data_IF_302017744502
#
_entry.id   IF_302017744502
#
_cell.length_a   1.000
_cell.length_b   1.000
_cell.length_c   1.000
_cell.angle_alpha   90.00
_cell.angle_beta   90.00
_cell.angle_gamma   90.00
#
_symmetry.space_group_name_H-M   'P 1'
#
loop_
_entity.id
_entity.type
_entity.pdbx_description
1 polymer ?
#
# COMPACT_ATOMS: atom_id res chain seq x y z
N UNK A 1 51.53 -47.77 29.96
CA UNK A 1 51.11 -48.30 28.34
C UNK A 1 49.84 -47.59 27.98
N UNK A 2 50.26 -46.77 26.80
CA UNK A 2 48.79 -46.63 25.94
C UNK A 2 47.56 -47.94 25.89
N UNK A 3 46.24 -47.10 25.77
CA UNK A 3 45.58 -47.39 24.61
C UNK A 3 44.19 -46.32 24.98
N UNK A 4 44.19 -45.27 24.57
CA UNK A 4 42.97 -44.99 23.74
C UNK A 4 41.38 -45.15 24.06
N UNK A 5 40.87 -43.47 24.80
CA UNK A 5 39.92 -43.28 24.57
C UNK A 5 39.89 -42.16 24.20
N UNK A 6 38.45 -42.23 23.44
CA UNK A 6 37.80 -41.29 22.73
C UNK A 6 38.42 -40.67 21.63
N UNK A 7 37.71 -40.02 19.81
CA UNK A 7 36.91 -39.83 19.86
C UNK A 7 36.35 -40.16 18.42
N UNK A 8 34.91 -40.86 18.82
CA UNK A 8 34.24 -41.18 17.27
C UNK A 8 33.32 -39.77 17.14
N UNK A 9 33.74 -38.85 16.32
CA UNK A 9 33.12 -37.67 15.82
C UNK A 9 32.55 -38.09 14.81
N UNK A 10 30.95 -38.24 15.04
CA UNK A 10 29.91 -38.20 14.34
C UNK A 10 29.44 -37.48 13.50
N UNK A 11 30.75 -37.12 12.56
CA UNK A 11 30.20 -35.73 11.41
C UNK A 11 28.96 -36.48 10.52
N UNK A 12 28.19 -36.60 11.10
CA UNK A 12 26.64 -37.06 9.92
C UNK A 12 26.08 -35.47 9.30
N UNK A 13 26.73 -35.10 8.33
CA UNK A 13 25.99 -35.00 6.96
C UNK A 13 24.70 -34.55 7.25
N UNK A 14 24.50 -33.47 7.93
CA UNK A 14 23.20 -32.17 7.49
C UNK A 14 23.03 -32.26 6.40
N UNK A 15 23.74 -33.10 5.17
CA UNK A 15 22.57 -32.55 3.98
C UNK A 15 21.10 -32.16 3.78
N UNK A 16 20.76 -31.48 4.64
CA UNK A 16 19.53 -31.15 4.43
C UNK A 16 19.10 -31.10 3.01
N UNK A 17 18.61 -31.50 2.06
CA UNK A 17 18.45 -30.87 0.96
C UNK A 17 17.71 -29.73 0.81
N UNK A 18 18.30 -28.72 0.27
CA UNK A 18 17.65 -27.30 0.26
C UNK A 18 16.53 -27.91 -1.06
N UNK A 19 15.25 -27.62 -0.51
CA UNK A 19 14.17 -27.97 -1.47
C UNK A 19 14.29 -26.76 -1.94
N UNK A 20 13.59 -26.36 -2.99
CA UNK A 20 13.22 -25.35 -3.80
C UNK A 20 11.86 -24.58 -3.03
N UNK A 21 11.73 -23.92 -2.24
CA UNK A 21 10.64 -23.91 -2.10
C UNK A 21 9.63 -23.32 -3.01
N UNK A 22 8.52 -23.89 -3.13
CA UNK A 22 7.66 -23.93 -4.51
C UNK A 22 7.05 -22.05 -4.01
N UNK A 23 6.61 -21.30 -5.19
CA UNK A 23 6.24 -19.98 -4.86
C UNK A 23 5.14 -19.87 -3.70
N UNK A 24 4.81 -18.85 -2.86
CA UNK A 24 3.92 -19.19 -1.74
C UNK A 24 2.46 -18.65 -2.74
N UNK A 25 1.34 -19.49 -2.78
CA UNK A 25 -0.02 -19.12 -3.38
C UNK A 25 -0.34 -17.79 -2.79
N UNK A 26 0.28 -16.80 -1.91
CA UNK A 26 -0.03 -15.72 -2.26
C UNK A 26 1.15 -14.92 -3.31
N UNK A 27 2.73 -15.38 -3.06
CA UNK A 27 3.24 -14.84 -4.21
C UNK A 27 2.59 -15.23 -5.67
N UNK A 28 2.24 -16.23 -5.90
CA UNK A 28 1.91 -16.51 -7.37
C UNK A 28 0.28 -15.43 -7.77
N UNK A 29 -0.71 -15.30 -6.76
CA UNK A 29 -1.61 -14.21 -6.45
C UNK A 29 -1.31 -13.09 -6.87
N UNK A 30 0.03 -12.90 -6.28
CA UNK A 30 0.10 -11.03 -6.03
C UNK A 30 0.54 -11.03 -7.57
N UNK A 31 1.53 -12.02 -8.25
CA UNK A 31 2.17 -11.63 -9.53
C UNK A 31 0.90 -11.86 -10.71
N UNK A 32 0.31 -12.66 -10.58
CA UNK A 32 -1.23 -12.20 -10.88
C UNK A 32 -1.92 -11.06 -11.12
N UNK A 33 -2.21 -10.85 -10.23
CA UNK A 33 -3.03 -9.29 -9.58
C UNK A 33 -2.21 -8.48 -10.25
N UNK A 34 -0.83 -8.39 -10.20
CA UNK A 34 0.39 -7.21 -10.90
C UNK A 34 -0.05 -7.03 -12.26
N UNK A 35 0.34 -8.36 -12.68
CA UNK A 35 0.32 -8.34 -14.32
C UNK A 35 -1.26 -7.72 -14.95
N UNK A 36 -2.30 -8.36 -14.26
CA UNK A 36 -3.42 -7.60 -14.67
C UNK A 36 -3.55 -6.25 -14.26
N UNK A 37 -3.03 -5.67 -13.05
CA UNK A 37 -3.14 -3.79 -13.23
C UNK A 37 -2.02 -3.67 -13.92
N UNK A 38 -0.89 -4.13 -14.34
CA UNK A 38 -0.12 -3.71 -15.78
C UNK A 38 -0.96 -3.71 -16.98
N UNK A 39 -1.77 -4.72 -17.18
CA UNK A 39 -2.91 -3.83 -18.14
C UNK A 39 -3.85 -3.65 -18.17
N UNK A 40 -3.68 -2.41 -16.68
CA UNK A 40 -4.83 -2.15 -16.60
C UNK A 40 -6.52 -2.21 -16.72
N UNK A 41 -6.52 -3.46 -16.70
CA UNK A 41 -7.38 -4.63 -15.14
C UNK A 41 -7.20 -4.69 -13.91
N UNK A 42 -7.92 -3.60 -13.62
CA UNK A 42 -8.06 -3.17 -12.27
C UNK A 42 -9.01 -3.90 -11.28
N UNK A 43 -10.13 -3.99 -11.98
CA UNK A 43 -11.26 -5.49 -11.89
C UNK A 43 -10.96 -6.90 -11.67
N UNK A 44 -10.02 -7.01 -12.61
CA UNK A 44 -9.15 -8.94 -12.48
C UNK A 44 -8.35 -8.40 -11.28
N UNK A 45 -7.59 -7.43 -11.19
CA UNK A 45 -6.70 -7.66 -10.21
C UNK A 45 -6.80 -7.33 -8.37
N UNK A 46 -7.84 -6.67 -8.75
CA UNK A 46 -8.98 -6.84 -7.53
C UNK A 46 -9.42 -7.94 -7.13
N UNK A 47 -9.85 -8.60 -7.83
CA UNK A 47 -10.93 -10.11 -7.72
C UNK A 47 -9.70 -11.05 -7.35
N UNK A 48 -8.64 -10.96 -7.65
CA UNK A 48 -7.20 -11.61 -7.34
C UNK A 48 -6.56 -11.36 -6.38
N UNK A 49 -6.76 -10.01 -5.77
CA UNK A 49 -6.13 -9.21 -4.45
C UNK A 49 -6.95 -9.74 -3.37
N UNK A 50 -8.38 -10.00 -4.13
CA UNK A 50 -9.25 -10.69 -2.40
C UNK A 50 -8.87 -11.85 -1.91
N UNK A 51 -7.84 -12.26 -2.51
CA UNK A 51 -8.22 -14.54 -2.36
C UNK A 51 -6.39 -14.18 -1.77
N UNK A 52 -5.80 -12.95 -1.76
CA UNK A 52 -4.29 -12.96 -0.53
C UNK A 52 -4.67 -12.45 0.47
N UNK A 53 -4.29 -13.69 1.50
CA UNK A 53 -4.53 -13.69 2.78
C UNK A 53 -3.32 -12.91 3.49
N UNK A 54 -2.02 -12.47 2.96
CA UNK A 54 -1.39 -11.57 3.32
C UNK A 54 -1.33 -10.16 2.53
N UNK A 55 -1.86 -9.23 3.83
CA UNK A 55 -2.08 -8.11 4.46
C UNK A 55 -1.23 -6.81 3.31
N UNK A 56 0.09 -7.19 3.30
CA UNK A 56 1.13 -6.12 2.62
C UNK A 56 0.62 -6.18 1.14
N UNK A 57 0.63 -7.83 0.86
CA UNK A 57 0.56 -8.23 -0.51
C UNK A 57 -1.15 -7.20 -1.22
N UNK A 58 -2.05 -6.98 -0.15
CA UNK A 58 -2.98 -6.57 -0.72
C UNK A 58 -2.84 -4.80 -0.41
N UNK A 59 -2.29 -4.52 0.24
CA UNK A 59 -1.64 -3.05 0.35
C UNK A 59 -0.82 -2.76 -0.50
N UNK A 60 -0.03 -3.54 -1.22
CA UNK A 60 0.84 -3.13 -2.63
C UNK A 60 -0.30 -3.01 -4.13
N UNK A 61 -1.22 -3.79 -4.21
CA UNK A 61 -2.08 -3.59 -5.23
C UNK A 61 -2.87 -2.23 -5.27
N UNK A 62 -3.35 -2.00 -3.93
CA UNK A 62 -4.14 -0.69 -3.41
C UNK A 62 -3.23 0.59 -3.74
N UNK A 63 -1.76 0.34 -3.25
CA UNK A 63 -0.91 1.15 -3.49
C UNK A 63 -0.59 1.86 -4.89
N UNK A 64 -0.44 0.53 -5.67
CA UNK A 64 -0.25 1.07 -6.76
C UNK A 64 -1.47 1.31 -7.76
N UNK A 65 -2.66 0.69 -7.41
CA UNK A 65 -4.07 1.72 -7.82
C UNK A 65 -4.07 2.87 -7.70
N UNK A 66 -4.17 3.25 -6.53
CA UNK A 66 -4.03 4.66 -6.36
C UNK A 66 -3.04 5.98 -6.83
N UNK A 67 -1.96 5.17 -7.48
CA UNK A 67 -0.83 5.87 -8.29
C UNK A 67 -1.00 5.43 -10.08
N UNK A 68 -2.17 4.49 -10.24
CA UNK A 68 -2.32 4.63 -11.89
C UNK A 68 -3.07 6.01 -12.17
N UNK A 69 -4.30 6.32 -11.26
CA UNK A 69 -4.60 6.88 -11.65
C UNK A 69 -5.49 8.04 -10.60
N UNK A 70 -6.48 9.05 -11.11
CA UNK A 70 -7.15 9.32 -9.84
C UNK A 70 -8.52 8.42 -9.19
N UNK A 71 -8.62 8.26 -8.47
CA UNK A 71 -9.74 7.61 -7.62
C UNK A 71 -10.67 8.23 -6.84
N UNK A 72 -11.49 7.36 -6.06
CA UNK A 72 -12.17 8.26 -5.16
C UNK A 72 -11.34 8.80 -4.14
N UNK A 73 -12.16 9.54 -3.20
CA UNK A 73 -11.41 10.47 -2.14
C UNK A 73 -11.32 9.94 -0.65
N UNK A 74 -11.80 9.14 -0.49
CA UNK A 74 -12.12 7.45 0.71
C UNK A 74 -11.28 6.97 0.57
N UNK A 75 -10.61 6.37 -1.12
CA UNK A 75 -9.37 5.39 -1.17
C UNK A 75 -8.45 6.25 -0.63
N UNK A 76 -7.82 7.23 -0.90
CA UNK A 76 -6.66 8.13 -0.13
C UNK A 76 -6.97 8.05 0.62
N UNK A 77 -7.70 8.31 1.64
CA UNK A 77 -7.94 8.40 3.07
C UNK A 77 -7.54 7.11 3.31
N UNK A 78 -8.53 6.13 3.15
CA UNK A 78 -8.51 4.85 3.79
C UNK A 78 -6.63 4.39 3.68
N UNK A 79 -6.34 4.38 2.92
CA UNK A 79 -4.56 3.93 2.43
C UNK A 79 -3.94 4.87 3.25
N UNK A 80 -4.08 5.70 2.90
CA UNK A 80 -3.30 7.21 3.83
C UNK A 80 -3.25 6.77 5.95
N UNK A 81 -4.16 6.56 6.19
CA UNK A 81 -4.78 6.17 7.38
C UNK A 81 -4.24 4.95 7.68
N UNK A 82 -4.63 3.76 6.92
CA UNK A 82 -3.73 2.75 7.34
C UNK A 82 -2.40 2.04 7.15
N UNK A 83 -1.77 3.24 6.34
CA UNK A 83 -0.37 2.82 6.44
C UNK A 83 0.17 4.10 6.21
N UNK A 84 0.79 4.73 7.47
CA UNK A 84 1.11 6.14 7.69
C UNK A 84 2.70 6.16 7.23
N UNK A 85 3.51 4.87 7.20
CA UNK A 85 4.88 4.64 6.96
C UNK A 85 5.20 4.29 5.66
N UNK A 86 4.00 4.32 5.14
CA UNK A 86 4.41 3.44 3.42
C UNK A 86 5.35 4.49 2.50
N UNK A 87 6.03 3.85 1.61
CA UNK A 87 6.91 4.66 0.36
C UNK A 87 6.28 5.50 -0.71
N UNK A 88 6.19 6.41 -0.73
CA UNK A 88 5.78 7.82 -1.74
C UNK A 88 4.31 8.23 -1.18
N UNK A 89 4.45 8.65 0.19
CA UNK A 89 2.81 9.17 0.67
C UNK A 89 2.49 9.96 -0.12
N UNK A 90 3.82 10.96 -0.19
CA UNK A 90 4.05 12.44 -0.64
C UNK A 90 2.94 12.53 -2.58
N UNK A 91 3.56 11.09 -3.01
CA UNK A 91 2.33 11.38 -4.60
C UNK A 91 0.78 10.63 -4.00
N UNK A 92 0.74 10.15 -3.06
CA UNK A 92 -0.82 9.77 -2.65
C UNK A 92 -1.31 10.78 -2.69
N UNK A 93 -0.85 11.38 -1.38
CA UNK A 93 -1.27 12.71 -0.90
C UNK A 93 -1.55 13.87 -2.27
N UNK A 94 -0.85 14.16 -2.98
CA UNK A 94 -1.27 14.88 -4.25
C UNK A 94 -2.09 14.43 -5.27
N UNK A 95 -2.37 13.17 -5.28
CA UNK A 95 -3.24 12.79 -6.66
C UNK A 95 -4.84 12.39 -5.43
N UNK A 96 -4.74 11.77 -4.11
CA UNK A 96 -6.16 12.61 -3.31
C UNK A 96 -6.48 13.95 -3.32
N UNK A 97 -5.69 15.41 -3.69
CA UNK A 97 -6.07 16.68 -3.75
C UNK A 97 -6.63 16.53 -4.96
N UNK A 98 -6.34 15.90 -6.26
CA UNK A 98 -6.90 15.69 -7.22
C UNK A 98 -8.81 14.81 -7.04
N UNK A 99 -8.63 14.12 -6.19
CA UNK A 99 -9.67 13.36 -5.93
C UNK A 99 -10.84 14.22 -5.07
N UNK A 100 -10.65 15.10 -4.75
CA UNK A 100 -11.63 15.71 -3.50
C UNK A 100 -12.72 16.47 -3.96
N UNK A 101 -14.17 16.00 -4.00
CA UNK A 101 -14.88 16.61 -4.89
C UNK A 101 -15.64 18.43 -4.30
N UNK A 102 -16.07 19.06 -5.08
CA UNK A 102 -16.20 20.45 -4.98
C UNK A 102 -17.22 20.31 -3.91
N UNK A 103 -17.19 21.74 -2.91
CA UNK A 103 -17.77 21.89 -1.64
C UNK A 103 -18.28 20.24 -0.80
N UNK A 104 -16.67 19.37 -0.81
CA UNK A 104 -16.56 18.39 -0.07
C UNK A 104 -17.01 18.34 1.41
N UNK A 105 -17.58 17.54 1.97
CA UNK A 105 -17.15 18.08 3.76
C UNK A 105 -16.09 18.86 4.26
N UNK A 106 -16.11 19.88 5.06
CA UNK A 106 -15.22 20.66 5.19
C UNK A 106 -14.61 20.29 6.05
N UNK A 107 -14.88 19.13 7.55
CA UNK A 107 -13.95 18.72 8.24
C UNK A 107 -13.60 17.64 7.70
N UNK A 108 -13.85 16.65 6.63
CA UNK A 108 -13.16 15.74 6.06
C UNK A 108 -11.76 16.45 5.22
N UNK A 109 -11.83 17.65 4.54
CA UNK A 109 -10.96 18.26 4.24
C UNK A 109 -9.78 18.64 4.71
N UNK A 110 -10.19 19.26 5.55
CA UNK A 110 -10.08 19.90 7.12
C UNK A 110 -8.86 18.85 7.33
N UNK A 111 -8.90 17.70 8.16
CA UNK A 111 -8.35 16.43 8.39
C UNK A 111 -7.69 15.80 7.41
N UNK A 112 -7.94 15.97 5.70
CA UNK A 112 -6.73 15.71 5.29
C UNK A 112 -5.64 16.40 4.72
N UNK A 113 -5.76 17.65 5.39
CA UNK A 113 -4.82 18.75 4.90
C UNK A 113 -3.85 18.88 6.66
N UNK A 114 -4.25 17.80 7.38
CA UNK A 114 -3.90 18.38 8.55
C UNK A 114 -2.56 17.59 8.65
N UNK A 115 -0.96 18.63 9.01
CA UNK A 115 -0.01 18.47 9.34
C UNK A 115 0.53 18.25 7.79
N UNK A 116 -0.19 18.20 7.03
CA UNK A 116 0.61 18.00 5.15
C UNK A 116 -0.13 19.41 4.43
N UNK A 117 0.22 20.06 4.42
CA UNK A 117 0.10 21.09 3.56
C UNK A 117 -0.70 20.67 2.08
N UNK A 118 -1.62 21.60 1.43
CA UNK A 118 -1.63 21.01 -0.10
C UNK A 118 -0.25 21.23 -0.84
N UNK A 119 -0.18 20.35 -2.01
CA UNK A 119 0.57 20.23 -2.74
C UNK A 119 0.71 20.60 -4.23
N UNK A 120 -0.81 20.83 -4.48
CA UNK A 120 -1.41 21.11 -5.96
C UNK A 120 -2.32 22.84 -5.66
N UNK A 121 -2.36 23.31 -6.80
CA UNK A 121 -3.44 24.23 -6.77
C UNK A 121 -4.97 23.87 -6.71
N UNK A 122 -5.74 22.30 -7.00
CA UNK A 122 -6.38 22.24 -6.93
C UNK A 122 -6.94 21.55 -5.27
N UNK A 123 -5.82 20.93 -4.54
CA UNK A 123 -5.74 20.69 -2.98
C UNK A 123 -5.92 22.50 -2.10
N UNK A 124 -5.47 23.71 -2.88
CA UNK A 124 -5.43 24.65 -2.18
C UNK A 124 -6.57 25.12 -2.15
N UNK A 125 -7.23 25.28 -3.52
CA UNK A 125 -8.67 25.53 -3.91
C UNK A 125 -9.89 24.66 -3.30
N UNK A 126 -9.71 23.46 -2.82
CA UNK A 126 -10.37 22.47 -1.91
C UNK A 126 -10.43 22.75 -0.49
N UNK A 127 -9.25 23.41 -0.25
CA UNK A 127 -8.75 23.63 1.61
C UNK A 127 -9.26 25.14 1.72
N UNK A 128 -9.65 26.15 0.57
CA UNK A 128 -10.16 27.11 0.58
C UNK A 128 -11.33 27.43 0.31
N UNK A 129 -12.19 26.36 -0.51
CA UNK A 129 -13.54 26.23 -0.28
C UNK A 129 -14.24 25.60 1.04
N UNK A 130 -13.51 24.79 1.59
CA UNK A 130 -13.99 24.91 3.12
C UNK A 130 -13.81 25.64 3.98
N UNK A 131 -12.75 26.19 3.91
CA UNK A 131 -12.87 27.58 5.00
C UNK A 131 -13.99 28.82 4.79
N UNK A 132 -14.45 28.62 3.87
CA UNK A 132 -15.85 29.60 3.53
C UNK A 132 -17.19 29.31 3.32
N UNK A 133 -17.12 27.69 3.42
CA UNK A 133 -18.04 27.16 3.73
C UNK A 133 -18.11 26.60 5.22
N UNK A 134 -17.18 27.01 5.95
CA UNK A 134 -17.35 26.99 7.51
C UNK A 134 -17.39 28.40 8.19
N UNK A 135 -17.20 29.49 7.55
CA UNK A 135 -17.57 30.91 7.75
C UNK A 135 -16.25 31.04 8.09
N UNK A 136 -14.87 30.63 8.08
CA UNK A 136 -13.41 30.84 8.87
C UNK A 136 -12.94 32.02 8.41
N UNK A 137 -13.37 32.54 6.97
CA UNK A 137 -12.80 33.45 6.01
C UNK A 137 -13.28 34.35 5.60
N UNK A 138 -14.39 34.72 6.43
CA UNK A 138 -15.14 36.78 5.85
C UNK A 138 -14.72 37.15 6.99
#
# INVERSE_FOLDING_TARGET
MRRCAAVLISFILCFGSVQAQAASQNGVSLVIALTSAAKGDWDAAKAVASQISDPVAVDIIEWRRLRDGVRAFADYQGFLAKNPEWPGLAVLRKRGEAAIPKGHNSAEVFAYFKGNPPQSGTGSLRLAEAFMKDGKIT
#
